data_IF_800159543514
#
_entry.id   IF_800159543514
#
_cell.length_a   1.000
_cell.length_b   1.000
_cell.length_c   1.000
_cell.angle_alpha   90.00
_cell.angle_beta   90.00
_cell.angle_gamma   90.00
#
_symmetry.space_group_name_H-M   'P 1'
#
loop_
_entity.id
_entity.type
_entity.pdbx_description
1 polymer ?
#
# COMPACT_ATOMS: atom_id res chain seq x y z
N UNK A 1 40.44 -27.97 -13.95
CA UNK A 1 41.28 -27.05 -14.56
C UNK A 1 40.32 -26.14 -15.79
N UNK A 2 38.89 -27.19 -16.46
CA UNK A 2 38.77 -26.70 -17.68
C UNK A 2 37.44 -25.56 -16.81
N UNK A 3 37.03 -25.24 -15.55
CA UNK A 3 36.10 -24.67 -15.18
C UNK A 3 36.65 -23.19 -14.91
N UNK A 4 38.01 -23.35 -14.31
CA UNK A 4 38.65 -21.78 -13.30
C UNK A 4 38.99 -20.99 -15.57
N UNK A 5 39.01 -21.31 -16.36
CA UNK A 5 38.78 -20.89 -17.93
C UNK A 5 37.85 -20.64 -18.53
N UNK A 6 36.63 -20.77 -18.10
CA UNK A 6 35.75 -20.56 -18.24
C UNK A 6 34.99 -19.01 -17.54
N UNK A 7 35.45 -19.33 -16.17
CA UNK A 7 35.23 -17.88 -15.62
C UNK A 7 35.61 -16.74 -15.68
N UNK A 8 37.13 -17.18 -15.90
CA UNK A 8 37.77 -15.77 -16.28
C UNK A 8 37.48 -14.99 -18.10
N UNK A 9 37.28 -16.34 -18.57
CA UNK A 9 36.70 -15.71 -20.00
C UNK A 9 35.10 -15.07 -20.02
N UNK A 10 34.48 -14.98 -18.89
CA UNK A 10 33.47 -14.56 -18.90
C UNK A 10 33.45 -12.84 -18.14
N UNK A 11 34.50 -13.15 -17.04
CA UNK A 11 34.99 -11.65 -16.27
C UNK A 11 35.28 -10.74 -17.59
N UNK A 12 36.40 -11.24 -18.39
CA UNK A 12 36.87 -10.63 -19.39
C UNK A 12 35.92 -10.09 -20.53
N UNK A 13 35.15 -10.74 -21.02
CA UNK A 13 33.54 -10.11 -21.34
C UNK A 13 33.08 -9.05 -20.92
N UNK A 14 32.57 -9.43 -19.38
CA UNK A 14 31.94 -7.79 -18.84
C UNK A 14 33.61 -7.00 -18.70
N UNK A 15 34.52 -7.25 -19.00
CA UNK A 15 35.44 -6.14 -18.88
C UNK A 15 35.67 -5.36 -20.02
N UNK A 16 35.23 -5.96 -21.31
CA UNK A 16 35.32 -5.30 -22.65
C UNK A 16 33.76 -4.66 -23.35
N UNK A 17 32.58 -4.26 -22.21
CA UNK A 17 31.58 -4.72 -22.25
C UNK A 17 31.38 -2.57 -22.39
N UNK A 18 32.02 -1.75 -23.53
CA UNK A 18 31.95 -0.49 -23.47
C UNK A 18 30.42 -0.63 -23.49
N UNK A 19 29.72 0.28 -22.49
CA UNK A 19 28.64 0.85 -22.44
C UNK A 19 27.93 2.13 -23.26
N UNK A 20 27.39 2.50 -24.05
CA UNK A 20 27.13 3.54 -24.53
C UNK A 20 26.54 4.58 -23.94
N UNK A 21 27.03 5.89 -24.06
CA UNK A 21 25.98 6.78 -23.31
C UNK A 21 24.66 6.63 -22.97
N UNK A 22 24.05 6.42 -24.24
CA UNK A 22 22.88 6.20 -24.23
C UNK A 22 22.19 4.81 -23.53
N UNK A 23 22.86 3.42 -23.05
CA UNK A 23 22.61 2.92 -22.37
C UNK A 23 22.66 3.01 -20.78
N UNK A 24 23.46 4.07 -20.91
CA UNK A 24 24.55 4.35 -18.96
C UNK A 24 23.03 5.06 -19.01
N UNK A 25 22.59 5.98 -19.65
CA UNK A 25 21.22 6.49 -19.51
C UNK A 25 19.82 6.13 -18.93
N UNK A 26 19.61 5.15 -19.91
CA UNK A 26 18.91 4.45 -20.38
C UNK A 26 18.23 3.73 -19.32
N UNK A 27 19.53 2.72 -19.00
CA UNK A 27 19.56 2.15 -17.50
C UNK A 27 19.26 2.75 -16.84
N UNK A 28 19.66 4.37 -16.38
CA UNK A 28 19.34 5.08 -15.01
C UNK A 28 18.16 5.70 -14.28
N UNK A 29 17.50 6.02 -15.98
CA UNK A 29 15.96 6.61 -16.23
C UNK A 29 15.09 5.28 -16.16
N UNK A 30 15.32 4.29 -16.82
CA UNK A 30 15.00 2.67 -16.59
C UNK A 30 14.88 2.32 -15.10
N UNK A 31 16.06 2.50 -14.27
CA UNK A 31 15.68 2.02 -13.00
C UNK A 31 14.80 2.59 -12.08
N UNK A 32 14.66 3.99 -12.28
CA UNK A 32 13.93 4.83 -11.97
C UNK A 32 12.61 4.62 -12.15
N UNK A 33 12.06 4.24 -13.36
CA UNK A 33 10.87 4.12 -13.79
C UNK A 33 10.16 2.97 -13.28
N UNK A 34 11.28 1.58 -13.13
CA UNK A 34 11.15 0.43 -12.29
C UNK A 34 11.00 1.08 -11.09
N UNK A 35 11.49 1.55 -10.29
CA UNK A 35 11.36 1.65 -8.94
C UNK A 35 9.91 2.48 -8.32
N UNK A 36 9.63 3.28 -9.49
CA UNK A 36 7.83 3.68 -9.13
C UNK A 36 7.12 3.20 -9.40
N UNK A 37 7.35 2.32 -10.80
CA UNK A 37 6.32 0.79 -11.11
C UNK A 37 6.10 -0.05 -9.74
N UNK A 38 6.95 -0.53 -9.31
CA UNK A 38 7.17 -1.42 -7.94
C UNK A 38 6.62 -0.57 -6.64
N UNK A 39 6.78 0.56 -6.59
CA UNK A 39 6.56 1.50 -5.09
C UNK A 39 4.56 1.61 -5.60
N UNK A 40 4.38 2.01 -6.47
CA UNK A 40 2.67 2.13 -7.29
C UNK A 40 2.24 0.98 -6.85
N UNK A 41 2.98 -0.32 -7.13
CA UNK A 41 1.92 -1.86 -7.09
C UNK A 41 1.97 -2.42 -6.01
N UNK A 42 3.16 -1.89 -4.81
CA UNK A 42 2.70 -2.49 -3.62
C UNK A 42 2.10 -1.70 -2.76
N UNK A 43 1.69 0.18 -2.91
CA UNK A 43 1.19 0.69 -2.40
C UNK A 43 -0.42 0.47 -2.47
N UNK A 44 -0.60 -0.02 -3.97
CA UNK A 44 -1.94 -0.82 -4.27
C UNK A 44 -2.43 -2.27 -3.15
N UNK A 45 -1.46 -2.91 -3.76
CA UNK A 45 -1.66 -4.08 -2.66
C UNK A 45 -2.01 -4.35 -1.64
N UNK A 46 -1.26 -3.14 -0.89
CA UNK A 46 -0.92 -2.80 0.83
C UNK A 46 -2.36 -2.15 1.08
N UNK A 47 -2.87 -1.04 0.39
CA UNK A 47 -4.03 -0.72 0.33
C UNK A 47 -5.37 -1.43 0.19
N UNK A 48 -5.44 -2.61 -0.84
CA UNK A 48 -5.98 -3.51 -0.92
C UNK A 48 -6.35 -4.32 0.49
N UNK A 49 -5.08 -4.73 0.95
CA UNK A 49 -5.26 -5.89 1.52
C UNK A 49 -6.22 -5.06 2.98
N UNK A 50 -5.45 -3.57 3.24
CA UNK A 50 -6.10 -2.58 4.29
C UNK A 50 -7.73 -2.85 4.18
N UNK A 51 -8.16 -2.27 3.02
CA UNK A 51 -9.48 -1.95 3.02
C UNK A 51 -10.15 -3.13 2.84
N UNK A 52 -10.32 -4.15 2.84
CA UNK A 52 -10.69 -5.42 2.57
C UNK A 52 -10.86 -6.08 4.29
N UNK A 53 -9.71 -5.86 4.86
CA UNK A 53 -9.79 -6.06 6.41
C UNK A 53 -10.95 -5.30 7.48
N UNK A 54 -10.43 -3.82 6.94
CA UNK A 54 -11.78 -3.50 7.85
C UNK A 54 -13.02 -3.26 7.26
N UNK A 55 -13.19 -3.07 6.22
CA UNK A 55 -14.65 -2.98 5.52
C UNK A 55 -15.08 -4.75 6.04
N UNK A 56 -14.68 -5.75 6.52
CA UNK A 56 -15.30 -6.60 6.77
C UNK A 56 -15.43 -6.83 8.40
N UNK A 57 -14.23 -6.68 8.69
CA UNK A 57 -14.58 -6.24 10.69
C UNK A 57 -15.44 -5.25 10.87
N UNK A 58 -15.27 -4.21 10.63
CA UNK A 58 -16.62 -3.11 10.63
C UNK A 58 -17.70 -4.08 11.05
N UNK A 59 -17.88 -4.33 9.20
CA UNK A 59 -19.08 -4.82 8.86
C UNK A 59 -19.89 -6.14 9.76
N UNK A 60 -19.10 -6.56 9.89
CA UNK A 60 -19.41 -8.00 10.84
C UNK A 60 -19.40 -7.50 12.27
N UNK A 61 -18.92 -6.44 12.68
CA UNK A 61 -19.22 -5.78 13.98
C UNK A 61 -20.75 -5.26 14.46
N UNK A 62 -20.67 -4.34 13.24
CA UNK A 62 -22.01 -3.48 13.02
C UNK A 62 -23.43 -4.46 13.20
N UNK A 63 -22.98 -5.27 12.30
CA UNK A 63 -24.17 -6.16 12.32
C UNK A 63 -24.61 -6.97 13.58
N UNK A 64 -23.32 -7.72 14.28
CA UNK A 64 -23.62 -8.06 15.24
C UNK A 64 -23.99 -7.58 16.43
N UNK A 65 -23.63 -5.65 16.63
CA UNK A 65 -24.11 -5.40 17.18
C UNK A 65 -25.83 -4.76 16.92
N UNK A 66 -26.34 -4.55 15.67
CA UNK A 66 -27.56 -4.38 15.48
C UNK A 66 -28.64 -5.49 15.43
N UNK A 67 -28.01 -6.70 15.27
CA UNK A 67 -29.08 -8.07 15.28
C UNK A 67 -28.70 -8.57 17.11
N UNK A 68 -27.99 -7.86 17.96
CA UNK A 68 -28.21 -8.20 18.85
C UNK A 68 -29.35 -7.20 20.15
N UNK A 69 -29.36 -6.13 19.44
CA UNK A 69 -30.20 -4.83 19.74
C UNK A 69 -31.64 -5.17 19.09
N UNK A 70 -31.68 -5.67 17.85
CA UNK A 70 -32.87 -6.34 18.01
C UNK A 70 -33.61 -7.50 18.31
N UNK A 71 -32.53 -8.30 18.63
CA UNK A 71 -33.29 -9.76 19.83
C UNK A 71 -33.55 -8.65 20.98
N UNK A 72 -32.96 -8.16 22.18
CA UNK A 72 -33.13 -7.46 23.14
C UNK A 72 -34.94 -6.97 22.74
N UNK A 73 -34.77 -5.75 21.65
CA UNK A 73 -35.77 -5.00 21.69
C UNK A 73 -37.25 -5.93 21.37
N UNK A 74 -37.07 -7.21 20.75
CA UNK A 74 -38.17 -8.05 20.74
C UNK A 74 -38.42 -8.99 21.67
N UNK A 75 -37.41 -9.05 22.43
CA UNK A 75 -37.78 -9.85 23.63
C UNK A 75 -38.26 -9.55 24.66
N UNK A 76 -38.01 -7.78 24.76
CA UNK A 76 -38.68 -6.87 25.51
C UNK A 76 -40.15 -6.53 25.33
N UNK A 77 -40.19 -6.27 24.13
CA UNK A 77 -41.63 -5.97 23.35
C UNK A 77 -42.55 -6.81 23.54
N UNK A 78 -42.16 -8.62 23.25
CA UNK A 78 -43.00 -9.27 24.15
C UNK A 78 -42.86 -10.02 25.72
N UNK A 79 -41.79 -10.05 26.36
CA UNK A 79 -42.26 -9.71 27.73
C UNK A 79 -43.38 -8.85 28.47
N UNK A 80 -43.09 -7.39 28.01
CA UNK A 80 -44.58 -6.80 28.33
C UNK A 80 -45.45 -7.49 27.64
N UNK A 81 -45.64 -7.57 26.60
CA UNK A 81 -46.98 -7.85 25.66
C UNK A 81 -47.70 -9.15 26.29
N UNK A 82 -46.72 -9.86 27.33
CA UNK A 82 -46.98 -11.04 28.26
C UNK A 82 -47.71 -10.20 29.72
N UNK A 83 -46.73 -9.79 30.06
CA UNK A 83 -47.10 -8.57 31.09
C UNK A 83 -48.23 -8.33 31.44
N UNK A 84 -48.52 -7.44 30.24
CA UNK A 84 -49.93 -6.58 30.28
C UNK A 84 -51.25 -7.61 30.33
N UNK A 85 -51.17 -8.44 29.44
CA UNK A 85 -52.28 -9.57 29.17
C UNK A 85 -52.13 -10.29 30.27
N UNK A 86 -51.43 -10.62 31.71
CA UNK A 86 -51.09 -10.40 32.98
C UNK A 86 -52.18 -10.03 33.98
N UNK A 87 -52.08 -8.65 33.42
CA UNK A 87 -52.18 -7.65 34.32
C UNK A 87 -54.20 -6.71 34.07
N UNK A 88 -54.37 -7.97 32.91
CA UNK A 88 -55.85 -7.38 32.37
C UNK A 88 -56.92 -8.25 33.45
N UNK A 89 -57.69 -8.06 34.45
CA UNK A 89 -58.73 -8.58 35.10
C UNK A 89 -59.85 -9.28 34.05
N UNK A 90 -59.84 -9.01 33.31
CA UNK A 90 -61.23 -9.38 31.71
C UNK A 90 -60.30 -10.48 31.54
N UNK A 91 -60.95 -12.00 32.01
CA UNK A 91 -60.64 -12.73 30.94
C UNK A 91 -60.52 -13.93 29.84
N UNK A 92 -62.66 -12.98 29.28
CA UNK A 92 -63.09 -13.71 28.10
C UNK A 92 -62.58 -13.27 27.01
N UNK A 93 -61.85 -12.41 26.59
CA UNK A 93 -61.15 -11.70 24.74
C UNK A 93 -59.78 -11.38 25.06
N UNK A 94 -58.97 -12.41 26.27
CA UNK A 94 -57.55 -11.85 26.02
C UNK A 94 -56.82 -12.56 25.18
N UNK A 95 -56.05 -11.83 23.81
CA UNK A 95 -55.49 -12.47 22.87
C UNK A 95 -54.49 -12.61 23.36
N UNK A 96 -53.89 -13.96 23.08
CA UNK A 96 -52.16 -14.43 23.73
C UNK A 96 -51.39 -13.95 22.48
N UNK A 97 -50.65 -12.84 23.06
CA UNK A 97 -49.66 -12.26 22.23
C UNK A 97 -49.10 -12.97 21.36
N UNK A 98 -48.90 -12.91 20.21
CA UNK A 98 -48.34 -13.86 19.17
C UNK A 98 -46.70 -13.07 19.15
N UNK A 99 -45.46 -13.87 19.23
CA UNK A 99 -43.96 -13.75 19.27
C UNK A 99 -43.58 -14.31 17.87
N UNK A 100 -43.25 -13.33 17.05
CA UNK A 100 -42.78 -13.48 15.52
C UNK A 100 -41.89 -14.32 15.39
N UNK A 101 -41.77 -15.59 15.84
CA UNK A 101 -40.41 -16.77 16.05
C UNK A 101 -39.89 -16.53 14.62
N UNK A 102 -40.37 -16.68 13.13
CA UNK A 102 -39.68 -16.51 12.35
C UNK A 102 -38.62 -15.56 11.90
N UNK A 103 -38.66 -14.26 12.58
CA UNK A 103 -38.09 -12.79 12.81
C UNK A 103 -37.10 -13.32 13.62
N UNK A 104 -37.20 -13.56 14.37
CA UNK A 104 -36.24 -14.07 15.85
C UNK A 104 -35.10 -14.88 15.12
N UNK A 105 -35.97 -16.15 14.46
CA UNK A 105 -35.02 -17.41 14.06
C UNK A 105 -33.88 -16.69 12.78
N UNK A 106 -34.35 -15.67 12.36
CA UNK A 106 -33.65 -15.52 11.14
C UNK A 106 -32.92 -14.33 11.80
N UNK A 107 -33.24 -13.35 12.68
CA UNK A 107 -32.45 -12.53 13.88
C UNK A 107 -31.18 -13.67 13.78
N UNK A 108 -31.27 -14.90 14.64
CA UNK A 108 -30.20 -15.70 14.93
C UNK A 108 -29.50 -16.38 14.10
N UNK A 109 -30.07 -16.65 12.96
CA UNK A 109 -29.40 -17.56 11.69
C UNK A 109 -28.52 -15.90 11.28
N UNK A 110 -28.86 -15.00 11.25
CA UNK A 110 -27.97 -13.88 10.71
C UNK A 110 -26.88 -13.86 11.69
N UNK A 111 -26.97 -13.63 12.79
CA UNK A 111 -25.89 -13.68 13.78
C UNK A 111 -25.15 -14.80 13.29
N UNK A 112 -25.54 -16.21 13.53
CA UNK A 112 -24.70 -17.40 13.19
C UNK A 112 -24.07 -17.46 11.91
N UNK A 113 -24.36 -16.47 10.86
CA UNK A 113 -23.97 -16.54 9.53
C UNK A 113 -22.71 -14.99 9.50
N UNK A 114 -22.97 -14.20 10.46
CA UNK A 114 -22.20 -13.11 10.94
C UNK A 114 -21.07 -13.14 11.46
N UNK A 115 -21.07 -14.16 12.40
CA UNK A 115 -20.02 -14.15 13.77
C UNK A 115 -19.35 -14.99 12.92
N UNK A 116 -18.01 -14.23 12.67
CA UNK A 116 -16.79 -15.19 11.67
C UNK A 116 -15.51 -15.58 12.70
N UNK A 117 -15.53 -14.67 14.35
CA UNK A 117 -15.01 -15.01 15.46
C UNK A 117 -15.09 -16.11 15.61
N UNK A 118 -14.06 -16.85 16.09
CA UNK A 118 -14.46 -18.46 16.83
C UNK A 118 -14.74 -18.19 18.20
N UNK A 119 -14.99 -16.86 18.96
CA UNK A 119 -15.05 -16.82 20.24
C UNK A 119 -16.58 -15.98 20.52
N UNK A 120 -16.85 -15.88 19.48
CA UNK A 120 -18.07 -15.05 19.73
C UNK A 120 -19.40 -16.67 19.02
N UNK A 121 -19.15 -17.78 18.47
CA UNK A 121 -19.77 -18.85 18.55
C UNK A 121 -20.19 -19.50 19.93
N UNK A 122 -20.02 -19.41 20.91
CA UNK A 122 -20.51 -20.02 21.78
C UNK A 122 -21.40 -19.10 22.62
N UNK A 123 -21.16 -17.57 22.70
CA UNK A 123 -22.36 -16.35 23.29
C UNK A 123 -23.47 -16.80 22.14
N UNK A 124 -23.36 -17.10 20.87
CA UNK A 124 -24.19 -17.23 19.93
C UNK A 124 -24.82 -18.64 20.38
N UNK A 125 -24.63 -19.74 20.25
CA UNK A 125 -25.41 -21.22 20.76
C UNK A 125 -25.53 -20.32 22.62
N UNK A 126 -25.44 -19.80 23.24
CA UNK A 126 -26.02 -19.49 24.57
C UNK A 126 -27.46 -18.49 24.18
N UNK A 127 -27.01 -17.44 23.73
CA UNK A 127 -28.52 -16.54 23.02
C UNK A 127 -29.67 -17.72 22.78
N UNK A 128 -29.00 -18.42 21.81
CA UNK A 128 -29.98 -19.88 20.92
C UNK A 128 -30.79 -20.53 22.11
N UNK A 129 -30.23 -21.00 22.76
CA UNK A 129 -30.56 -21.97 23.76
C UNK A 129 -31.01 -21.40 24.96
N UNK A 130 -30.68 -19.73 25.42
CA UNK A 130 -31.62 -19.09 26.17
C UNK A 130 -33.16 -18.56 25.81
N UNK A 131 -33.10 -18.44 24.89
CA UNK A 131 -34.12 -18.25 23.73
C UNK A 131 -35.29 -19.32 23.44
N UNK A 132 -34.69 -20.26 23.28
CA UNK A 132 -35.26 -21.63 23.12
C UNK A 132 -35.80 -22.50 24.99
N UNK A 133 -35.38 -22.27 25.69
CA UNK A 133 -35.81 -21.85 27.24
C UNK A 133 -37.01 -20.69 27.47
N UNK A 134 -36.57 -19.84 27.09
CA UNK A 134 -38.15 -18.55 27.16
C UNK A 134 -39.52 -18.98 26.77
N UNK A 135 -39.10 -19.16 25.39
CA UNK A 135 -39.93 -19.26 23.94
C UNK A 135 -40.90 -20.13 24.43
N UNK A 136 -40.15 -21.85 25.05
CA UNK A 136 -40.56 -23.17 25.80
C UNK A 136 -41.29 -22.64 26.59
N UNK A 137 -41.35 -21.68 27.46
CA UNK A 137 -41.84 -21.76 29.11
C UNK A 137 -42.81 -20.36 28.12
N UNK A 138 -42.88 -19.59 27.45
CA UNK A 138 -43.92 -18.95 26.98
C UNK A 138 -45.15 -19.71 26.25
N UNK A 139 -44.97 -20.69 25.77
CA UNK A 139 -46.08 -21.46 24.92
C UNK A 139 -47.46 -21.90 26.18
N UNK A 140 -46.41 -22.19 27.46
CA UNK A 140 -47.82 -22.52 28.44
C UNK A 140 -48.34 -21.13 29.07
N UNK A 141 -48.86 -19.63 28.15
CA UNK A 141 -49.34 -18.96 28.68
C UNK A 141 -50.98 -19.34 28.21
N UNK A 142 -50.96 -19.57 27.61
CA UNK A 142 -52.33 -19.82 26.58
C UNK A 142 -53.38 -21.60 27.97
N UNK A 143 -52.26 -21.76 28.46
CA UNK A 143 -52.99 -22.84 29.47
C UNK A 143 -53.03 -22.39 30.88
N UNK A 144 -52.17 -21.24 31.36
CA UNK A 144 -52.02 -20.77 32.53
C UNK A 144 -53.04 -19.66 32.70
N UNK A 145 -53.74 -18.93 31.67
CA UNK A 145 -54.69 -17.73 31.35
C UNK A 145 -55.96 -18.53 31.22
N UNK A 146 -55.96 -20.03 30.79
CA UNK A 146 -57.62 -20.42 30.82
C UNK A 146 -57.68 -21.62 31.92
N UNK A 147 -56.71 -20.98 33.07
CA UNK A 147 -56.56 -22.38 34.28
C UNK A 147 -57.34 -21.48 35.68
N UNK A 148 -58.26 -21.65 36.41
CA UNK A 148 -58.95 -21.50 37.26
C UNK A 148 -57.51 -21.57 38.20
N UNK A 149 -56.88 -22.50 38.80
CA UNK A 149 -55.96 -23.19 39.65
C UNK A 149 -54.69 -22.57 39.00
N UNK A 150 -54.14 -22.08 38.31
CA UNK A 150 -52.46 -21.24 37.99
C UNK A 150 -52.92 -19.72 38.02
N UNK A 151 -51.68 -19.44 39.21
CA UNK A 151 -51.51 -17.60 39.22
C UNK A 151 -50.71 -17.49 38.40
N UNK A 152 -51.73 -16.71 37.31
CA UNK A 152 -50.72 -16.15 36.36
C UNK A 152 -49.62 -15.40 36.25
N UNK A 153 -50.14 -14.40 37.49
CA UNK A 153 -48.82 -13.39 38.06
C UNK A 153 -47.70 -14.15 38.52
N UNK A 154 -47.59 -15.21 39.64
CA UNK A 154 -46.82 -16.12 40.16
C UNK A 154 -45.97 -17.02 38.78
N UNK A 155 -46.93 -17.60 37.93
CA UNK A 155 -46.44 -18.64 36.96
C UNK A 155 -45.63 -17.93 36.02
N UNK A 156 -45.26 -15.82 36.06
CA UNK A 156 -44.79 -14.92 35.09
C UNK A 156 -43.38 -14.41 35.79
N UNK A 157 -43.45 -14.58 37.28
CA UNK A 157 -42.55 -14.09 38.16
C UNK A 157 -41.40 -14.90 38.16
N UNK A 158 -41.95 -16.49 38.53
CA UNK A 158 -41.33 -17.41 39.14
C UNK A 158 -40.80 -18.18 38.04
N UNK A 159 -41.84 -18.38 37.11
CA UNK A 159 -41.16 -19.05 35.79
C UNK A 159 -40.84 -18.44 34.34
N UNK A 160 -41.29 -17.33 34.11
CA UNK A 160 -41.13 -17.06 32.76
C UNK A 160 -40.00 -15.83 32.87
N UNK A 161 -40.13 -14.66 33.79
CA UNK A 161 -39.23 -13.37 34.20
C UNK A 161 -37.94 -14.10 33.84
N UNK A 162 -37.54 -15.38 34.79
CA UNK A 162 -36.22 -15.51 35.04
C UNK A 162 -35.31 -16.80 34.57
N UNK A 163 -36.52 -16.75 32.74
CA UNK A 163 -35.84 -17.30 31.83
C UNK A 163 -35.74 -16.10 30.62
N UNK A 164 -36.44 -14.82 30.58
CA UNK A 164 -36.28 -14.12 30.22
C UNK A 164 -34.98 -12.92 30.37
N UNK A 165 -34.79 -13.15 31.98
CA UNK A 165 -33.47 -12.67 32.01
C UNK A 165 -32.45 -13.02 32.18
N UNK A 166 -32.55 -14.41 31.67
CA UNK A 166 -31.08 -15.45 31.28
C UNK A 166 -31.08 -15.20 29.92
N UNK A 167 -32.16 -14.66 28.89
CA UNK A 167 -31.87 -14.73 27.65
C UNK A 167 -31.26 -13.32 27.53
N UNK A 168 -32.10 -11.98 28.38
CA UNK A 168 -31.49 -10.51 28.30
C UNK A 168 -29.64 -10.89 28.41
N UNK A 169 -29.63 -11.29 29.73
CA UNK A 169 -28.30 -11.50 30.03
C UNK A 169 -27.15 -12.36 29.06
N UNK A 170 -27.34 -13.47 28.13
CA UNK A 170 -26.68 -13.95 27.53
C UNK A 170 -26.66 -13.22 25.96
N UNK A 171 -27.53 -12.03 25.91
CA UNK A 171 -27.72 -11.34 24.54
C UNK A 171 -26.72 -10.19 24.66
N UNK A 172 -26.81 -9.76 26.42
CA UNK A 172 -25.83 -8.19 26.61
C UNK A 172 -24.31 -8.63 26.50
N UNK A 173 -24.04 -10.30 27.01
CA UNK A 173 -23.13 -10.52 27.01
C UNK A 173 -22.15 -10.57 25.66
N UNK A 174 -23.00 -10.80 24.60
CA UNK A 174 -22.61 -10.97 22.88
C UNK A 174 -22.56 -9.55 22.62
N UNK A 175 -22.88 -8.73 22.85
CA UNK A 175 -23.01 -7.17 22.17
C UNK A 175 -22.17 -6.79 22.90
N UNK A 176 -21.40 -7.10 24.65
CA UNK A 176 -20.15 -6.59 24.94
C UNK A 176 -19.22 -7.20 24.48
N UNK A 177 -19.09 -8.37 23.97
CA UNK A 177 -17.79 -8.80 23.56
C UNK A 177 -18.06 -8.26 21.72
N UNK A 178 -19.04 -8.07 21.03
CA UNK A 178 -18.74 -7.50 20.08
C UNK A 178 -18.23 -6.06 19.87
N UNK A 179 -18.91 -5.22 20.93
CA UNK A 179 -18.73 -4.19 21.55
C UNK A 179 -16.78 -3.74 21.55
N UNK A 180 -16.11 -4.63 22.66
CA UNK A 180 -15.00 -4.88 23.11
C UNK A 180 -14.11 -5.68 21.48
N UNK A 181 -14.62 -6.00 20.78
CA UNK A 181 -13.72 -6.84 19.59
C UNK A 181 -13.94 -5.56 18.48
N UNK A 182 -15.24 -4.52 18.52
CA UNK A 182 -14.73 -3.28 17.88
C UNK A 182 -13.87 -2.53 17.76
N UNK A 183 -14.11 -2.01 19.27
CA UNK A 183 -12.48 -1.28 20.11
C UNK A 183 -11.48 -2.05 20.06
N UNK A 184 -11.10 -2.70 19.93
CA UNK A 184 -9.63 -3.66 20.07
C UNK A 184 -8.91 -4.19 19.11
N UNK A 185 -10.58 -4.13 17.88
CA UNK A 185 -9.99 -3.85 16.47
C UNK A 185 -9.87 -2.58 15.77
N UNK A 186 -10.22 -1.65 16.48
CA UNK A 186 -10.44 -0.26 16.17
C UNK A 186 -8.59 0.20 16.38
N UNK A 187 -7.98 -0.13 17.52
CA UNK A 187 -6.84 -0.07 18.14
C UNK A 187 -5.49 -0.36 17.39
N UNK A 188 -5.82 -2.14 17.07
CA UNK A 188 -5.27 -3.28 16.08
C UNK A 188 -5.06 -2.17 14.98
N UNK A 189 -6.25 -1.92 13.98
CA UNK A 189 -6.17 -1.13 12.90
C UNK A 189 -5.36 -0.05 13.13
N UNK A 190 -4.72 0.67 13.78
CA UNK A 190 -4.32 1.71 13.37
C UNK A 190 -2.69 1.39 13.47
N UNK A 191 -2.29 0.57 14.32
CA UNK A 191 -0.81 0.03 14.29
C UNK A 191 -0.37 -1.32 12.62
N UNK A 192 -1.98 -1.65 12.52
CA UNK A 192 -1.99 -2.25 11.27
C UNK A 192 -1.74 -1.57 10.06
N UNK A 193 -2.36 -0.43 10.05
CA UNK A 193 -2.45 0.52 9.17
C UNK A 193 -0.94 0.80 8.79
N UNK A 194 -0.31 1.72 10.11
CA UNK A 194 0.93 2.35 10.30
C UNK A 194 1.91 0.99 9.20
N UNK A 195 2.00 0.12 9.98
CA UNK A 195 2.80 -1.18 9.89
C UNK A 195 2.63 -1.70 8.01
N UNK A 196 1.70 -1.43 7.39
CA UNK A 196 0.81 -1.81 5.98
C UNK A 196 1.33 -0.75 5.05
N UNK A 197 1.82 0.73 5.64
CA UNK A 197 2.07 1.82 4.67
C UNK A 197 3.93 2.13 4.54
N UNK A 198 4.76 1.22 5.97
CA UNK A 198 5.73 1.43 6.10
C UNK A 198 6.75 1.11 4.13
N UNK A 199 6.52 0.09 4.17
CA UNK A 199 7.02 0.14 2.64
C UNK A 199 7.01 0.58 1.34
N UNK A 200 5.65 0.93 1.45
CA UNK A 200 5.09 2.19 0.31
C UNK A 200 5.96 3.74 0.71
N UNK A 201 5.90 4.10 1.83
CA UNK A 201 6.89 5.14 1.76
C UNK A 201 8.51 4.98 1.37
N UNK A 202 9.06 4.45 2.36
CA UNK A 202 10.60 3.76 2.10
C UNK A 202 10.60 3.31 0.48
N UNK A 203 9.68 3.05 -0.29
CA UNK A 203 10.02 2.64 -1.60
C UNK A 203 9.93 3.93 -2.46
N UNK A 204 9.00 5.02 -2.10
CA UNK A 204 8.56 6.60 -2.17
C UNK A 204 10.53 7.24 -2.07
N UNK A 205 11.10 7.22 -0.85
CA UNK A 205 12.58 7.61 -0.23
C UNK A 205 13.42 6.83 -0.55
N UNK A 206 13.77 5.79 -1.04
CA UNK A 206 14.07 4.98 -2.07
C UNK A 206 14.52 5.72 -3.95
N UNK A 207 13.80 5.54 -4.10
CA UNK A 207 13.36 6.61 -5.33
C UNK A 207 13.93 8.03 -5.66
N UNK A 208 13.58 8.77 -4.76
CA UNK A 208 13.84 10.05 -4.50
C UNK A 208 15.38 10.16 -4.26
N UNK A 209 16.22 9.27 -3.32
CA UNK A 209 17.56 9.47 -3.31
C UNK A 209 18.30 8.64 -4.65
N UNK A 210 17.84 7.90 -5.75
CA UNK A 210 17.67 7.03 -6.42
C UNK A 210 17.93 8.29 -7.75
N UNK A 211 16.72 9.41 -7.75
CA UNK A 211 16.57 10.56 -8.89
C UNK A 211 17.79 11.76 -8.44
N UNK A 212 17.96 11.90 -7.27
CA UNK A 212 19.08 12.25 -6.82
C UNK A 212 20.92 12.25 -6.92
N UNK A 213 20.94 10.83 -7.28
CA UNK A 213 21.71 10.34 -7.36
C UNK A 213 22.02 10.33 -8.82
N UNK A 214 21.17 10.22 -9.70
CA UNK A 214 21.22 10.03 -11.55
C UNK A 214 21.27 12.20 -12.06
N UNK A 215 20.99 12.51 -10.82
CA UNK A 215 21.52 13.86 -10.86
C UNK A 215 22.27 14.24 -10.90
N UNK A 216 22.88 13.77 -10.01
CA UNK A 216 24.79 13.99 -9.82
C UNK A 216 25.47 13.13 -10.72
N UNK A 217 24.81 12.09 -11.07
CA UNK A 217 25.40 11.25 -12.49
C UNK A 217 25.63 11.91 -13.51
N UNK A 218 24.34 12.85 -13.93
CA UNK A 218 23.96 13.52 -15.24
C UNK A 218 25.67 14.72 -14.65
N UNK A 219 25.15 15.64 -13.91
CA UNK A 219 26.01 16.83 -13.94
C UNK A 219 27.60 16.03 -13.73
N UNK A 220 27.94 15.35 -13.28
CA UNK A 220 29.54 14.79 -13.15
C UNK A 220 30.05 14.28 -14.43
N UNK A 221 29.34 13.15 -14.80
CA UNK A 221 29.72 12.43 -15.82
C UNK A 221 29.40 13.30 -17.66
N UNK A 222 28.27 13.91 -17.82
CA UNK A 222 27.32 14.62 -18.84
C UNK A 222 27.63 16.01 -18.98
N UNK A 223 27.44 17.03 -18.02
CA UNK A 223 27.28 18.33 -17.88
C UNK A 223 28.82 18.49 -18.15
N UNK A 224 29.29 18.58 -16.95
CA UNK A 224 30.57 19.61 -16.33
C UNK A 224 31.62 18.95 -17.41
N UNK A 225 32.10 17.68 -18.21
CA UNK A 225 32.78 17.19 -19.44
C UNK A 225 32.54 17.92 -20.54
N UNK A 226 31.23 18.20 -21.02
CA UNK A 226 31.01 19.17 -22.20
C UNK A 226 31.13 20.67 -21.94
N UNK A 227 30.77 21.07 -20.44
CA UNK A 227 31.45 22.71 -20.60
C UNK A 227 33.27 22.99 -20.46
N UNK A 228 34.02 21.59 -19.94
CA UNK A 228 35.27 21.60 -19.56
C UNK A 228 35.47 21.46 -21.07
N UNK A 229 34.98 21.04 -22.63
CA UNK A 229 35.97 20.72 -23.58
C UNK A 229 35.06 22.25 -24.23
N UNK A 230 34.04 22.30 -24.30
CA UNK A 230 34.05 24.05 -24.32
C UNK A 230 34.46 24.64 -24.40
N UNK A 231 35.10 25.38 -22.71
CA UNK A 231 36.43 25.75 -22.47
C UNK A 231 37.29 25.70 -23.36
N UNK A 232 38.03 24.90 -23.29
CA UNK A 232 39.34 24.84 -23.99
C UNK A 232 39.14 24.74 -25.66
N UNK A 233 37.96 24.70 -25.96
CA UNK A 233 37.76 24.55 -27.15
C UNK A 233 38.02 26.12 -27.87
N UNK A 234 36.88 27.01 -27.04
CA UNK A 234 37.25 28.27 -26.97
C UNK A 234 39.12 29.31 -26.78
N UNK A 235 39.31 28.48 -25.61
CA UNK A 235 41.18 29.20 -25.55
C UNK A 235 41.72 28.77 -26.32
N UNK A 236 41.61 27.22 -27.53
CA UNK A 236 42.16 26.96 -28.50
C UNK A 236 41.84 28.20 -29.90
N UNK A 237 40.36 28.49 -29.88
CA UNK A 237 39.99 29.58 -31.21
C UNK A 237 40.74 31.10 -30.46
N UNK A 238 40.27 31.62 -29.84
CA UNK A 238 40.61 33.02 -29.63
C UNK A 238 41.73 33.43 -28.69
N UNK A 239 42.67 32.51 -27.86
CA UNK A 239 43.83 32.54 -27.68
C UNK A 239 44.64 32.08 -28.14
N UNK A 240 44.48 31.01 -29.23
CA UNK A 240 45.23 30.40 -30.01
C UNK A 240 46.41 29.24 -29.13
N UNK A 241 45.71 28.90 -27.84
CA UNK A 241 46.65 28.08 -26.78
C UNK A 241 46.13 26.71 -27.46
N UNK A 242 46.79 25.63 -26.80
CA UNK A 242 46.49 24.22 -26.95
C UNK A 242 45.42 23.70 -26.98
N UNK A 243 44.93 22.94 -26.77
CA UNK A 243 43.70 22.65 -26.59
C UNK A 243 44.27 21.34 -25.47
N UNK A 244 43.26 21.78 -24.03
CA UNK A 244 43.87 20.70 -23.16
C UNK A 244 42.75 20.51 -21.87
N UNK A 245 42.28 19.26 -22.91
CA UNK A 245 41.18 18.84 -22.24
C UNK A 245 41.40 16.91 -22.29
N UNK A 246 41.42 16.54 -20.49
CA UNK A 246 41.54 14.88 -20.77
C UNK A 246 40.13 15.04 -20.12
N UNK A 247 39.44 13.57 -20.34
CA UNK A 247 38.27 12.68 -19.88
C UNK A 247 38.34 11.51 -19.90
N UNK A 248 38.12 11.00 -18.42
CA UNK A 248 38.48 9.39 -17.95
C UNK A 248 37.45 8.58 -18.01
N UNK A 249 35.95 8.86 -19.45
CA UNK A 249 35.23 8.29 -19.67
C UNK A 249 35.81 7.16 -21.08
N UNK A 250 34.91 5.73 -20.89
CA UNK A 250 35.13 5.31 -21.81
C UNK A 250 33.91 4.73 -22.52
N UNK A 251 33.39 6.02 -22.29
CA UNK A 251 31.63 6.80 -24.16
C UNK A 251 32.72 7.19 -25.13
N UNK A 252 30.94 7.43 -25.77
CA UNK A 252 30.85 8.72 -26.91
C UNK A 252 31.86 9.90 -26.26
N UNK A 253 31.26 10.26 -25.15
CA UNK A 253 32.35 11.51 -24.75
C UNK A 253 33.73 11.31 -24.35
N UNK A 254 34.29 10.60 -24.38
CA UNK A 254 35.83 9.86 -24.28
C UNK A 254 35.89 9.88 -25.86
N UNK A 255 35.33 9.39 -26.42
CA UNK A 255 35.78 9.68 -28.39
C UNK A 255 35.28 11.05 -28.79
N UNK A 256 34.73 11.82 -28.62
CA UNK A 256 34.42 12.91 -28.81
C UNK A 256 35.87 13.76 -28.46
N UNK A 257 36.05 13.49 -27.06
CA UNK A 257 37.37 14.34 -26.33
C UNK A 257 38.50 13.85 -27.39
N UNK A 258 38.62 12.70 -27.63
CA UNK A 258 39.73 12.39 -28.47
C UNK A 258 39.88 12.99 -29.56
N UNK A 259 39.02 12.53 -30.56
CA UNK A 259 38.62 13.11 -31.94
C UNK A 259 39.07 15.14 -32.16
N UNK A 260 38.34 15.91 -31.14
CA UNK A 260 38.47 17.02 -30.59
C UNK A 260 40.03 17.11 -30.72
N UNK A 261 40.67 16.17 -29.45
CA UNK A 261 42.15 16.55 -29.67
C UNK A 261 43.17 16.54 -30.77
N UNK A 262 42.60 15.67 -31.79
CA UNK A 262 43.47 15.15 -32.91
C UNK A 262 43.31 16.40 -33.85
N UNK A 263 41.70 16.68 -34.13
CA UNK A 263 41.26 17.49 -34.88
C UNK A 263 42.29 19.43 -34.38
N UNK A 264 42.37 19.31 -33.41
CA UNK A 264 43.35 20.70 -32.69
C UNK A 264 44.48 20.54 -32.68
N UNK A 265 45.10 19.28 -32.96
CA UNK A 265 46.37 18.90 -32.94
C UNK A 265 46.77 19.25 -34.70
N UNK A 266 46.40 18.93 -35.59
CA UNK A 266 46.61 18.79 -37.00
C UNK A 266 46.65 20.32 -37.31
N UNK A 267 45.50 20.67 -37.14
CA UNK A 267 45.38 22.49 -37.11
C UNK A 267 46.42 23.01 -36.78
N UNK A 268 47.34 22.90 -35.35
CA UNK A 268 48.20 23.74 -34.90
C UNK A 268 49.32 23.03 -35.96
N UNK A 269 49.83 21.53 -36.13
CA UNK A 269 50.82 21.20 -37.19
C UNK A 269 50.25 22.26 -39.03
N UNK A 270 49.41 22.58 -39.17
CA UNK A 270 48.85 23.16 -40.52
C UNK A 270 49.12 24.22 -40.15
N UNK A 271 48.85 25.31 -38.96
CA UNK A 271 49.15 26.54 -39.09
C UNK A 271 50.71 27.18 -39.14
N UNK A 272 51.73 25.81 -38.04
CA UNK A 272 53.03 25.73 -38.63
C UNK A 272 53.20 25.82 -39.69
N UNK A 273 53.10 24.50 -40.61
CA UNK A 273 53.49 24.58 -42.39
C UNK A 273 53.14 26.06 -42.83
N UNK A 274 51.77 26.40 -42.94
CA UNK A 274 50.94 28.04 -43.35
C UNK A 274 52.48 28.61 -43.52
N UNK A 275 52.58 29.38 -41.62
CA UNK A 275 53.81 29.79 -41.50
C UNK A 275 55.21 29.51 -42.59
N UNK A 276 55.48 28.57 -41.90
CA UNK A 276 56.95 27.95 -42.75
C UNK A 276 57.05 28.47 -44.03
N UNK A 277 55.62 27.90 -44.76
CA UNK A 277 55.74 28.40 -46.39
C UNK A 277 55.80 29.58 -46.60
N UNK A 278 54.95 30.46 -45.69
CA UNK A 278 55.08 32.58 -45.81
C UNK A 278 56.29 32.63 -45.55
N UNK A 279 57.18 32.32 -44.14
CA UNK A 279 58.70 32.54 -44.27
C UNK A 279 59.40 32.63 -45.40
N UNK A 280 59.15 31.01 -45.75
CA UNK A 280 60.35 30.90 -47.36
C UNK A 280 59.57 31.35 -47.94
N UNK A 281 58.33 32.00 -48.68
CA UNK A 281 58.22 32.92 -50.05
C UNK A 281 58.97 34.20 -49.66
N UNK A 282 58.39 34.67 -48.67
CA UNK A 282 58.98 35.84 -48.13
C UNK A 282 60.92 36.20 -48.30
N UNK A 283 61.54 35.34 -47.86
CA UNK A 283 62.46 35.09 -48.05
C UNK A 283 63.44 34.99 -49.89
N UNK A 284 62.68 34.09 -50.29
CA UNK A 284 62.90 33.93 -51.61
C UNK A 284 62.61 34.99 -52.40
N UNK A 285 61.61 35.88 -52.58
CA UNK A 285 61.02 37.37 -52.82
C UNK A 285 62.58 38.18 -52.56
N UNK A 286 62.61 38.40 -51.37
CA UNK A 286 63.86 39.25 -51.05
C UNK A 286 65.32 39.01 -51.75
N UNK A 287 65.52 37.73 -51.80
CA UNK A 287 66.40 36.71 -52.57
C UNK A 287 66.50 37.39 -53.88
N UNK A 288 65.40 36.90 -54.65
CA UNK A 288 65.28 37.81 -55.98
C UNK A 288 65.38 39.27 -56.22
N UNK A 289 64.93 40.32 -55.15
CA UNK A 289 65.17 41.70 -55.49
C UNK A 289 66.55 42.12 -55.16
N UNK A 290 67.43 41.08 -54.24
CA UNK A 290 68.64 41.44 -54.11
C UNK A 290 69.93 41.08 -55.06
N UNK A 291 69.08 40.58 -56.11
CA UNK A 291 70.20 40.04 -57.71
C UNK A 291 69.52 41.17 -58.47
N UNK A 292 68.10 41.56 -58.52
CA UNK A 292 68.06 42.64 -59.76
C UNK A 292 68.63 44.55 -58.91
N UNK A 293 69.47 44.50 -57.88
CA UNK A 293 69.78 45.73 -57.68
C UNK A 293 71.27 45.39 -57.57
#
# INVERSE_FOLDING_TARGET
MASMNRLQKIQNRFREYRMSMRTKLNLGLGSIAAMLLLSSIISILEYRRMSNYVTDLVADNIRNINVAQKLVSMSDEYNLKVLATIGEEDSISVSVPEFDRQAFMAQCDGLRTSISSKEAFPLADSVIYAYSAYMLTSLELPRVMASDFINSRDWFFNRLQPRYNRLRADIERLTDAAYSDLQTNSLTFQDSFYRSIIPGIVSVGAGLVLVLLLMFFIRSYYVSPVYRMLAALEDFTLRNQKYMCSFDGNDQMAALNSQITEVTEENVELRRRVKSLRDERERLIEAVQSVQE
#
